data_IF_352332249837
#
_entry.id   IF_352332249837
#
_cell.length_a   1.000
_cell.length_b   1.000
_cell.length_c   1.000
_cell.angle_alpha   90.00
_cell.angle_beta   90.00
_cell.angle_gamma   90.00
#
_symmetry.space_group_name_H-M   'P 1'
#
loop_
_entity.id
_entity.type
_entity.pdbx_description
1 polymer ?
#
# COMPACT_ATOMS: atom_id res chain seq x y z
N UNK A 1 -6.29 -15.09 -8.08
CA UNK A 1 -5.51 -14.30 -9.05
C UNK A 1 -5.66 -12.96 -8.21
N UNK A 2 -4.22 -12.51 -9.04
CA UNK A 2 -3.75 -10.80 -7.92
C UNK A 2 -4.75 -9.97 -8.56
N UNK A 3 -5.01 -8.89 -6.86
CA UNK A 3 -5.80 -8.03 -7.29
C UNK A 3 -5.56 -6.68 -7.28
N UNK A 4 -4.55 -7.01 -6.99
CA UNK A 4 -3.87 -5.44 -7.28
C UNK A 4 -2.09 -5.32 -7.22
N UNK A 5 -1.02 -4.76 -7.70
CA UNK A 5 0.08 -3.80 -7.89
C UNK A 5 0.28 -2.94 -6.69
N UNK A 6 1.90 -2.82 -6.77
CA UNK A 6 2.25 -2.10 -5.82
C UNK A 6 3.14 -0.89 -6.77
N UNK A 7 3.02 0.23 -5.97
CA UNK A 7 3.54 1.67 -6.98
C UNK A 7 5.25 1.32 -7.11
N UNK A 8 6.14 1.75 -8.30
CA UNK A 8 6.86 1.24 -8.58
C UNK A 8 7.89 2.32 -7.12
N UNK A 9 7.49 3.53 -7.21
CA UNK A 9 7.66 4.77 -6.05
C UNK A 9 7.93 4.07 -4.37
N UNK A 10 8.53 4.54 -3.81
CA UNK A 10 8.14 4.63 -2.53
C UNK A 10 8.23 5.80 -1.83
N UNK A 11 7.45 5.54 -0.97
CA UNK A 11 7.28 6.99 0.11
C UNK A 11 7.19 6.42 2.01
N UNK A 12 7.84 7.59 2.34
CA UNK A 12 8.51 7.94 3.53
C UNK A 12 7.31 8.15 4.44
N UNK A 13 6.60 7.46 5.37
CA UNK A 13 5.62 8.05 6.33
C UNK A 13 6.11 7.71 7.81
N UNK A 14 6.24 9.04 8.36
CA UNK A 14 6.08 8.61 9.96
C UNK A 14 4.98 8.28 10.46
N UNK A 15 5.21 7.90 11.39
CA UNK A 15 4.58 7.09 12.78
C UNK A 15 5.04 7.24 14.23
N UNK A 16 4.61 7.24 15.43
CA UNK A 16 4.66 7.37 16.27
C UNK A 16 4.25 6.01 16.91
N UNK A 17 5.15 5.55 18.18
CA UNK A 17 4.98 4.07 18.37
C UNK A 17 6.25 4.00 19.80
N UNK A 18 4.98 4.28 20.81
CA UNK A 18 5.63 4.52 22.28
C UNK A 18 6.22 6.29 23.03
N UNK A 19 5.93 7.08 22.19
CA UNK A 19 6.21 8.62 22.12
C UNK A 19 7.51 8.69 21.15
N UNK A 20 8.06 7.83 20.59
CA UNK A 20 9.24 7.53 19.21
C UNK A 20 8.37 7.88 18.20
N UNK A 21 9.50 8.89 17.49
CA UNK A 21 9.12 9.17 15.93
C UNK A 21 9.58 8.35 15.15
N UNK A 22 9.11 7.51 14.77
CA UNK A 22 9.74 5.98 13.56
C UNK A 22 9.42 6.26 12.09
N UNK A 23 9.97 6.30 11.23
CA UNK A 23 9.87 6.32 9.86
C UNK A 23 9.85 5.43 9.21
N UNK A 24 8.69 4.60 8.09
CA UNK A 24 8.53 3.71 7.55
C UNK A 24 8.29 4.31 5.62
N UNK A 25 9.33 3.37 4.93
CA UNK A 25 9.15 3.34 3.67
C UNK A 25 8.49 2.86 2.87
N UNK A 26 7.08 2.98 2.22
CA UNK A 26 5.92 2.32 1.94
C UNK A 26 5.47 2.19 0.21
N UNK A 27 5.08 1.49 0.01
CA UNK A 27 4.50 1.32 -1.78
C UNK A 27 2.98 1.68 -1.57
N UNK A 28 2.68 1.95 -2.31
CA UNK A 28 0.71 2.11 -2.24
C UNK A 28 0.31 1.05 -3.21
N UNK A 29 -0.77 0.73 -3.03
CA UNK A 29 -1.36 -0.10 -3.80
C UNK A 29 -2.51 0.22 -4.87
N UNK A 30 -2.21 -0.34 -5.99
CA UNK A 30 -2.84 0.29 -7.13
C UNK A 30 -3.86 -1.23 -7.49
N UNK A 31 -4.73 -0.98 -8.51
CA UNK A 31 -5.82 -1.95 -8.91
C UNK A 31 -5.73 -2.66 -9.52
N UNK A 32 -5.42 -3.59 -10.17
CA UNK A 32 -5.08 -4.00 -11.78
C UNK A 32 -6.36 -4.60 -12.59
N UNK A 33 -7.27 -4.91 -11.93
CA UNK A 33 -8.38 -4.92 -12.50
C UNK A 33 -9.62 -4.59 -11.64
N UNK A 34 -11.18 -4.58 -11.80
CA UNK A 34 -11.94 -4.47 -11.03
C UNK A 34 -12.43 -5.43 -10.81
N UNK A 35 -12.45 -5.25 -9.11
CA UNK A 35 -13.39 -6.08 -7.88
C UNK A 35 -14.00 -5.45 -7.09
N UNK A 36 -15.38 -6.28 -6.70
CA UNK A 36 -16.24 -5.44 -5.68
C UNK A 36 -16.83 -3.77 -6.26
N UNK A 37 -16.16 -2.65 -5.81
CA UNK A 37 -16.58 -1.79 -5.61
C UNK A 37 -15.26 -0.20 -6.40
N UNK A 38 -14.43 -1.48 -6.37
CA UNK A 38 -13.21 -0.94 -7.06
C UNK A 38 -12.65 -0.57 -8.53
N UNK A 39 -12.34 -0.04 -8.87
CA UNK A 39 -11.80 0.11 -10.07
C UNK A 39 -10.58 0.08 -10.56
N UNK A 40 -10.55 -0.88 -11.57
CA UNK A 40 -8.77 -1.41 -12.18
C UNK A 40 -8.40 0.21 -11.86
N UNK A 41 -6.94 0.62 -11.53
CA UNK A 41 -6.18 1.88 -11.77
C UNK A 41 -6.53 2.47 -10.18
N UNK A 42 -7.21 2.24 -9.37
CA UNK A 42 -7.86 2.84 -8.52
C UNK A 42 -6.16 2.65 -7.56
N UNK A 43 -5.99 4.00 -7.20
CA UNK A 43 -5.07 4.09 -6.15
C UNK A 43 -5.68 3.69 -3.90
N UNK A 44 -4.79 2.72 -3.69
CA UNK A 44 -5.35 2.63 -2.41
C UNK A 44 -4.24 2.76 -1.16
N UNK A 45 -4.36 2.31 -0.09
CA UNK A 45 -3.65 2.31 0.83
C UNK A 45 -1.79 2.05 0.78
N UNK A 46 -0.82 2.40 1.65
CA UNK A 46 0.21 1.79 1.77
C UNK A 46 0.68 0.57 2.07
N UNK A 47 1.79 0.05 2.14
CA UNK A 47 2.10 -1.39 2.64
C UNK A 47 3.23 -1.00 2.53
N UNK A 48 4.08 -2.40 3.86
CA UNK A 48 5.40 -2.39 3.19
C UNK A 48 6.08 -3.54 2.53
N UNK A 49 5.05 -4.42 2.07
CA UNK A 49 5.50 -6.03 1.55
C UNK A 49 4.07 -6.23 1.10
N UNK A 50 3.72 -7.26 0.21
CA UNK A 50 2.85 -7.55 -0.75
C UNK A 50 2.43 -8.92 0.38
N UNK A 51 2.85 -9.39 1.22
CA UNK A 51 1.96 -10.33 2.19
C UNK A 51 0.99 -9.42 3.46
N UNK A 52 0.59 -8.23 3.39
CA UNK A 52 0.21 -8.01 4.27
C UNK A 52 -1.59 -7.82 4.20
N UNK A 53 -1.64 -8.06 2.83
CA UNK A 53 -3.00 -8.00 2.35
C UNK A 53 -3.37 -9.81 1.14
N UNK A 54 -2.83 -10.93 1.91
CA UNK A 54 -3.05 -11.98 1.82
C UNK A 54 -4.48 -12.81 2.21
#
# INVERSE_FOLDING_TARGET
>A
MRKYRLSEEQRAFSYQEDGTKKSVLLRQIIAISDFNDVIAGTAGGWIDRETVLA
#
